data_IF_188492440252
#
_entry.id   IF_188492440252
#
_cell.length_a   1.000
_cell.length_b   1.000
_cell.length_c   1.000
_cell.angle_alpha   90.00
_cell.angle_beta   90.00
_cell.angle_gamma   90.00
#
_symmetry.space_group_name_H-M   'P 1'
#
loop_
_entity.id
_entity.type
_entity.pdbx_description
1 polymer ?
#
# COMPACT_ATOMS: atom_id res chain seq x y z
N UNK A 1 12.13 16.13 5.25
CA UNK A 1 11.36 16.37 4.63
C UNK A 1 10.83 16.97 3.36
N UNK A 2 11.51 18.13 2.84
CA UNK A 2 10.89 18.54 1.76
C UNK A 2 11.15 17.72 0.66
N UNK A 3 12.30 16.99 0.30
CA UNK A 3 12.56 16.22 -0.84
C UNK A 3 11.34 14.48 -0.64
N UNK A 4 11.45 14.16 0.81
CA UNK A 4 10.52 12.91 0.14
C UNK A 4 9.44 13.19 0.63
N UNK A 5 8.55 14.14 1.08
CA UNK A 5 6.76 14.15 0.86
C UNK A 5 6.63 14.04 -0.51
N UNK A 6 7.39 14.98 -1.50
CA UNK A 6 6.66 14.41 -2.49
C UNK A 6 6.74 12.77 -3.43
N UNK A 7 7.29 12.04 -2.93
CA UNK A 7 7.54 10.76 -3.37
C UNK A 7 6.57 10.17 -3.61
N UNK A 8 5.12 10.47 -2.62
CA UNK A 8 3.97 9.54 -3.11
C UNK A 8 3.48 10.10 -4.58
N UNK A 9 3.98 11.40 -5.15
CA UNK A 9 3.67 11.46 -6.55
C UNK A 9 4.40 10.87 -7.25
N UNK A 10 5.35 9.99 -7.14
CA UNK A 10 6.42 9.41 -8.34
C UNK A 10 6.29 8.05 -8.11
N UNK A 11 5.34 7.58 -7.43
CA UNK A 11 5.28 5.90 -6.95
C UNK A 11 4.33 5.33 -8.02
N UNK A 12 4.07 3.92 -8.76
CA UNK A 12 3.40 3.24 -9.22
C UNK A 12 2.75 2.41 -8.67
N UNK A 13 0.97 2.66 -9.23
CA UNK A 13 0.26 1.92 -8.42
C UNK A 13 0.11 0.34 -8.86
N UNK A 14 0.29 -0.10 -9.69
CA UNK A 14 0.64 -1.42 -10.48
C UNK A 14 2.12 -2.04 -10.44
N UNK A 15 3.09 -3.09 -11.04
CA UNK A 15 3.95 -3.74 -10.78
C UNK A 15 3.85 -5.70 -10.24
N UNK A 16 2.53 -5.43 -10.48
CA UNK A 16 2.15 -6.84 -10.17
C UNK A 16 2.10 -7.82 -11.33
N UNK A 17 2.36 -7.72 -12.75
CA UNK A 17 2.83 -8.44 -13.37
C UNK A 17 4.52 -8.34 -13.80
N UNK A 18 5.14 -9.65 -13.95
CA UNK A 18 5.93 -10.30 -14.25
C UNK A 18 6.67 -9.51 -15.71
N UNK A 19 7.30 -8.62 -15.82
CA UNK A 19 7.92 -8.26 -17.19
C UNK A 19 8.47 -8.77 -18.29
N UNK A 20 8.93 -10.43 -17.99
CA UNK A 20 9.25 -11.49 -18.70
C UNK A 20 8.19 -12.56 -19.20
N UNK A 21 6.81 -12.17 -18.46
CA UNK A 21 5.80 -12.86 -18.76
C UNK A 21 5.50 -12.74 -20.60
N UNK A 22 5.07 -14.13 -21.00
CA UNK A 22 4.27 -13.59 -22.49
C UNK A 22 3.21 -12.89 -22.41
N UNK A 23 2.55 -12.90 -21.22
CA UNK A 23 1.43 -11.58 -21.11
C UNK A 23 1.87 -9.93 -21.35
N UNK A 24 3.31 -9.81 -20.48
CA UNK A 24 3.59 -8.78 -20.31
C UNK A 24 4.21 -8.11 -21.84
N UNK A 25 4.59 -9.61 -22.49
CA UNK A 25 5.41 -9.30 -23.77
C UNK A 25 4.36 -8.76 -25.01
N UNK A 26 3.15 -9.70 -24.87
CA UNK A 26 2.12 -9.02 -25.52
C UNK A 26 1.42 -7.96 -25.70
N UNK A 27 1.64 -7.45 -24.53
CA UNK A 27 0.70 -6.07 -24.04
C UNK A 27 2.23 -5.06 -24.32
N UNK A 28 3.22 -5.26 -24.24
CA UNK A 28 4.53 -4.66 -24.93
C UNK A 28 4.22 -4.16 -26.13
N UNK A 29 4.02 -5.33 -27.16
CA UNK A 29 4.24 -5.35 -28.65
C UNK A 29 2.62 -4.54 -28.91
N UNK A 30 1.44 -5.33 -28.43
CA UNK A 30 0.40 -4.42 -28.26
C UNK A 30 0.48 -2.72 -28.13
N UNK A 31 1.15 -2.40 -27.38
CA UNK A 31 1.88 -1.05 -27.13
C UNK A 31 2.84 -0.10 -28.56
N UNK A 32 3.80 -1.07 -29.23
CA UNK A 32 4.41 -0.99 -29.90
C UNK A 32 4.02 -0.74 -30.91
N UNK A 33 3.42 -2.03 -31.59
CA UNK A 33 2.78 -2.12 -32.90
C UNK A 33 1.27 -1.60 -32.81
N UNK A 34 0.63 -1.39 -32.39
CA UNK A 34 -0.47 -1.16 -32.34
C UNK A 34 -1.03 -0.12 -31.78
N UNK A 35 -0.64 0.69 -30.74
CA UNK A 35 -0.76 1.69 -30.15
C UNK A 35 -1.97 1.44 -29.01
N UNK A 36 -1.69 0.29 -28.58
CA UNK A 36 -2.78 -0.46 -27.81
C UNK A 36 -1.84 -1.07 -26.24
N UNK A 37 -2.80 -1.12 -25.57
CA UNK A 37 -1.71 -1.60 -24.29
C UNK A 37 -2.19 -0.83 -22.92
N UNK A 38 -2.33 0.48 -23.05
CA UNK A 38 -3.10 1.37 -22.23
C UNK A 38 -4.24 0.77 -20.70
N UNK A 39 -3.70 1.12 -20.17
CA UNK A 39 -4.91 1.29 -18.49
C UNK A 39 -6.33 1.93 -19.53
N UNK A 40 -7.28 0.71 -19.43
CA UNK A 40 -8.87 1.12 -19.93
C UNK A 40 -9.08 2.13 -19.15
N UNK A 41 -9.65 3.27 -19.34
CA UNK A 41 -11.52 4.17 -18.47
C UNK A 41 -12.46 3.53 -19.13
N UNK A 42 -13.36 3.36 -18.56
CA UNK A 42 -14.88 3.18 -18.85
C UNK A 42 -15.79 4.25 -18.40
N UNK A 43 -16.53 4.71 -18.99
CA UNK A 43 -17.74 6.26 -18.99
C UNK A 43 -19.31 5.20 -19.00
N UNK A 44 -19.72 5.03 -18.16
CA UNK A 44 -21.13 4.80 -18.50
C UNK A 44 -22.48 5.83 -18.35
N UNK A 45 -22.45 5.66 -19.32
CA UNK A 45 -23.72 6.95 -19.77
C UNK A 45 -25.00 5.64 -19.51
N UNK A 46 -26.02 6.36 -18.59
CA UNK A 46 -27.08 6.23 -18.26
C UNK A 46 -28.31 7.09 -18.41
N UNK A 47 -29.61 6.50 -18.88
CA UNK A 47 -30.51 7.44 -19.33
C UNK A 47 -32.00 6.76 -19.31
N UNK A 48 -32.90 7.53 -18.32
CA UNK A 48 -34.17 6.33 -18.32
C UNK A 48 -35.17 6.35 -19.68
N UNK A 49 -34.91 7.66 -20.70
CA UNK A 49 -34.99 7.48 -21.83
C UNK A 49 -34.86 6.67 -22.97
N UNK A 50 -33.74 6.08 -22.50
CA UNK A 50 -32.47 5.10 -23.51
C UNK A 50 -31.34 5.94 -23.72
N UNK A 51 -30.46 5.53 -24.98
CA UNK A 51 -29.07 6.12 -24.85
C UNK A 51 -29.07 6.03 -26.82
N UNK A 52 -29.79 5.73 -27.25
CA UNK A 52 -30.04 5.24 -28.16
C UNK A 52 -30.46 6.76 -29.39
N UNK A 53 -31.23 7.65 -28.62
CA UNK A 53 -31.93 8.70 -29.19
C UNK A 53 -31.73 10.03 -28.18
N UNK A 54 -32.10 11.09 -28.10
CA UNK A 54 -32.58 11.98 -27.01
C UNK A 54 -30.91 12.38 -26.30
N UNK A 55 -31.64 13.15 -24.94
CA UNK A 55 -30.39 13.38 -24.57
C UNK A 55 -29.55 12.62 -23.83
N UNK A 56 -29.55 11.41 -23.58
CA UNK A 56 -28.74 10.37 -23.32
C UNK A 56 -27.45 10.16 -24.74
N UNK A 57 -28.28 9.86 -25.75
CA UNK A 57 -27.08 10.00 -27.11
C UNK A 57 -26.25 11.52 -27.14
N UNK A 58 -26.89 12.68 -26.90
CA UNK A 58 -26.21 13.82 -27.33
C UNK A 58 -25.29 14.09 -25.99
N UNK A 59 -25.40 13.46 -24.43
CA UNK A 59 -24.54 13.94 -23.58
C UNK A 59 -23.38 13.32 -24.17
N UNK A 60 -24.13 11.02 -24.67
CA UNK A 60 -22.49 10.30 -25.02
C UNK A 60 -21.52 11.24 -25.99
N UNK A 61 -22.06 11.96 -27.55
CA UNK A 61 -21.39 11.96 -28.36
C UNK A 61 -20.34 13.41 -27.68
N UNK A 62 -21.02 14.06 -26.49
CA UNK A 62 -20.55 15.31 -26.09
C UNK A 62 -19.19 14.61 -24.91
N UNK A 63 -19.50 13.33 -24.31
CA UNK A 63 -18.12 12.66 -23.82
C UNK A 63 -17.23 12.44 -24.73
N UNK A 64 -17.62 11.62 -25.54
CA UNK A 64 -16.71 10.98 -26.90
C UNK A 64 -15.27 12.13 -27.10
N UNK A 65 -16.50 13.19 -27.84
CA UNK A 65 -15.48 14.30 -28.22
C UNK A 65 -14.62 15.08 -27.23
N UNK A 66 -15.02 15.38 -25.87
CA UNK A 66 -13.92 15.81 -24.95
C UNK A 66 -13.38 14.70 -24.65
N UNK A 67 -13.33 13.75 -24.59
CA UNK A 67 -12.28 12.56 -24.92
C UNK A 67 -11.47 12.44 -25.61
N UNK A 68 -12.03 12.21 -26.70
CA UNK A 68 -11.43 12.44 -27.81
C UNK A 68 -9.96 13.31 -27.92
N UNK A 69 -10.69 14.74 -27.52
CA UNK A 69 -9.68 16.23 -27.99
C UNK A 69 -8.69 15.88 -26.74
N UNK A 70 -8.93 14.76 -25.64
CA UNK A 70 -7.71 14.48 -24.18
C UNK A 70 -6.30 14.50 -24.90
N UNK A 71 -5.33 14.81 -24.68
CA UNK A 71 -4.26 14.55 -25.60
C UNK A 71 -3.38 13.01 -24.56
N UNK A 72 -4.12 12.32 -23.27
CA UNK A 72 -3.63 11.54 -22.80
C UNK A 72 -4.52 10.56 -22.77
N UNK A 73 -5.76 10.79 -24.12
CA UNK A 73 -6.38 9.65 -24.63
C UNK A 73 -5.44 8.97 -25.91
N UNK A 74 -5.36 7.60 -25.93
CA UNK A 74 -4.90 7.15 -27.20
C UNK A 74 -6.22 6.63 -27.94
N UNK A 75 -7.16 5.88 -27.99
CA UNK A 75 -8.58 5.70 -28.35
C UNK A 75 -9.22 5.93 -27.72
N UNK A 76 -10.72 5.95 -28.44
CA UNK A 76 -11.83 5.99 -27.75
C UNK A 76 -12.68 5.21 -28.96
N UNK A 77 -13.00 4.03 -28.22
CA UNK A 77 -14.44 3.51 -28.50
C UNK A 77 -16.14 3.37 -28.00
N UNK A 78 -16.75 3.44 -28.95
CA UNK A 78 -18.12 4.22 -28.52
C UNK A 78 -19.08 3.60 -29.47
N UNK A 79 -20.25 3.39 -28.93
CA UNK A 79 -21.45 2.97 -29.82
C UNK A 79 -22.16 4.29 -30.62
N UNK A 80 -21.79 5.50 -30.56
CA UNK A 80 -21.88 6.55 -31.77
C UNK A 80 -21.00 6.46 -32.78
N UNK A 81 -19.51 6.26 -32.54
CA UNK A 81 -18.58 6.77 -33.53
C UNK A 81 -18.49 6.22 -34.54
N UNK A 82 -19.25 5.54 -35.28
CA UNK A 82 -19.18 4.58 -36.19
C UNK A 82 -20.67 4.19 -37.10
N UNK A 83 -20.88 4.43 -37.96
CA UNK A 83 -21.92 3.61 -39.17
C UNK A 83 -22.35 2.17 -38.42
N UNK A 84 -20.88 1.12 -37.91
CA UNK A 84 -21.25 0.09 -37.21
C UNK A 84 -20.75 0.45 -36.05
N UNK A 85 -21.64 0.34 -34.94
CA UNK A 85 -21.63 0.73 -33.36
C UNK A 85 -20.87 -1.10 -32.86
N UNK A 86 -19.51 -1.06 -32.06
CA UNK A 86 -19.02 -1.79 -31.90
C UNK A 86 -19.56 -2.99 -30.86
N UNK A 87 -20.26 -4.11 -31.28
CA UNK A 87 -21.60 -4.83 -30.74
C UNK A 87 -21.21 -5.04 -29.03
N UNK A 88 -22.12 -4.66 -27.79
CA UNK A 88 -21.71 -5.24 -26.78
C UNK A 88 -21.49 -3.98 -26.43
N UNK A 89 -21.63 -2.92 -26.52
CA UNK A 89 -21.11 -1.24 -25.85
C UNK A 89 -23.00 -0.92 -25.29
N UNK A 90 -23.61 -1.19 -25.68
CA UNK A 90 -25.07 -0.80 -25.22
C UNK A 90 -25.75 -2.01 -25.01
N UNK A 91 -26.41 -1.24 -23.31
CA UNK A 91 -26.88 -2.07 -22.14
C UNK A 91 -28.24 -3.56 -23.21
N UNK A 92 -28.75 -4.66 -22.68
CA UNK A 92 -29.68 -5.49 -23.06
C UNK A 92 -30.87 -4.66 -22.93
N UNK A 93 -30.85 -3.97 -21.91
CA UNK A 93 -32.35 -2.70 -22.01
C UNK A 93 -32.46 -1.11 -22.96
N UNK A 94 -30.91 -1.01 -23.65
CA UNK A 94 -30.55 0.04 -24.44
C UNK A 94 -30.92 1.26 -23.03
N UNK A 95 -31.37 0.97 -21.82
CA UNK A 95 -30.98 2.48 -21.49
C UNK A 95 -29.65 3.06 -20.64
N UNK A 96 -28.37 2.19 -21.35
CA UNK A 96 -26.84 2.36 -20.91
C UNK A 96 -26.03 2.21 -21.84
N UNK A 97 -25.12 3.29 -22.15
CA UNK A 97 -24.17 2.92 -22.99
C UNK A 97 -22.86 3.13 -22.55
N UNK A 98 -21.82 2.21 -22.89
CA UNK A 98 -20.33 1.96 -22.27
C UNK A 98 -19.56 2.94 -23.84
N UNK A 99 -18.71 3.94 -22.96
CA UNK A 99 -17.46 4.48 -23.53
C UNK A 99 -16.52 3.78 -23.01
N UNK A 100 -15.00 3.31 -23.70
CA UNK A 100 -14.00 2.84 -23.73
C UNK A 100 -12.93 3.67 -23.96
N UNK A 101 -11.94 4.26 -22.96
CA UNK A 101 -10.92 5.10 -23.58
C UNK A 101 -9.72 4.14 -22.85
N UNK A 102 -8.86 4.20 -24.06
CA UNK A 102 -7.66 3.79 -23.39
C UNK A 102 -6.29 5.19 -23.21
N UNK A 103 -6.24 5.07 -22.21
CA UNK A 103 -5.11 5.95 -21.75
C UNK A 103 -3.51 5.60 -21.67
N UNK A 104 -2.65 7.10 -22.21
CA UNK A 104 -1.70 6.88 -22.00
C UNK A 104 -0.84 6.99 -20.83
N UNK A 105 0.43 6.78 -20.60
CA UNK A 105 1.60 6.93 -19.20
C UNK A 105 1.56 5.42 -18.70
N UNK A 106 0.66 4.54 -18.79
CA UNK A 106 1.03 3.18 -18.47
C UNK A 106 0.68 3.39 -16.63
N UNK A 107 0.82 2.16 -16.07
CA UNK A 107 -0.02 2.20 -14.90
C UNK A 107 0.54 3.35 -13.71
N UNK A 108 1.22 4.04 -13.90
CA UNK A 108 1.87 5.42 -13.28
C UNK A 108 1.40 6.60 -13.26
N UNK A 109 0.96 6.90 -15.11
CA UNK A 109 0.47 7.97 -15.31
C UNK A 109 -1.04 8.28 -15.57
N UNK A 110 -1.56 7.28 -15.99
CA UNK A 110 -3.14 6.81 -16.36
C UNK A 110 -4.06 6.62 -15.60
N UNK A 111 -3.60 6.32 -13.93
CA UNK A 111 -4.76 6.43 -13.19
C UNK A 111 -4.89 8.21 -12.61
N UNK A 112 -3.70 8.59 -12.78
CA UNK A 112 -4.06 10.25 -12.32
C UNK A 112 -4.61 11.02 -13.89
N UNK A 113 -4.50 10.48 -15.13
CA UNK A 113 -5.51 10.91 -16.30
C UNK A 113 -6.63 10.85 -16.07
N UNK A 114 -7.02 9.10 -15.74
CA UNK A 114 -8.05 8.45 -15.41
C UNK A 114 -9.43 9.54 -14.42
N UNK A 115 -8.69 10.00 -13.41
CA UNK A 115 -8.99 10.57 -12.22
C UNK A 115 -9.46 12.36 -12.76
N UNK A 116 -8.67 12.62 -13.07
CA UNK A 116 -8.64 13.95 -13.87
C UNK A 116 -9.85 14.43 -15.22
N UNK A 117 -9.95 13.48 -15.59
CA UNK A 117 -11.03 13.17 -16.35
C UNK A 117 -12.62 12.74 -16.07
N UNK A 118 -12.32 11.83 -15.14
CA UNK A 118 -13.52 11.70 -14.11
C UNK A 118 -14.24 12.80 -13.53
N UNK A 119 -13.16 13.40 -12.90
CA UNK A 119 -13.42 14.59 -12.13
C UNK A 119 -14.45 15.47 -13.29
N UNK A 120 -14.00 15.46 -14.55
CA UNK A 120 -14.65 16.74 -15.48
C UNK A 120 -15.48 15.70 -16.07
N UNK A 121 -15.63 14.23 -16.13
CA UNK A 121 -16.97 13.74 -17.19
C UNK A 121 -18.01 13.40 -16.44
N UNK A 122 -17.74 13.10 -15.32
CA UNK A 122 -18.62 12.61 -14.20
C UNK A 122 -19.90 13.61 -13.74
N UNK A 123 -20.82 13.46 -14.25
CA UNK A 123 -22.09 14.37 -13.71
C UNK A 123 -23.29 13.82 -13.97
N UNK A 124 -24.40 14.05 -13.55
CA UNK A 124 -26.00 14.08 -13.32
C UNK A 124 -27.00 14.92 -13.64
N UNK A 125 -27.50 15.20 -14.95
CA UNK A 125 -28.05 16.34 -15.37
C UNK A 125 -29.26 15.74 -16.60
N UNK A 126 -30.34 16.37 -16.34
CA UNK A 126 -31.18 16.25 -17.53
C UNK A 126 -31.58 14.81 -17.59
N UNK A 127 -31.82 14.01 -16.65
CA UNK A 127 -32.40 12.49 -16.17
C UNK A 127 -30.66 11.83 -16.72
N UNK A 128 -29.92 12.32 -16.99
CA UNK A 128 -28.71 11.05 -17.75
C UNK A 128 -27.38 11.53 -16.41
N UNK A 129 -27.13 10.13 -16.26
CA UNK A 129 -26.07 10.13 -15.53
C UNK A 129 -24.65 9.39 -16.20
N UNK A 130 -23.82 10.05 -15.99
CA UNK A 130 -22.05 9.86 -16.42
C UNK A 130 -21.61 9.75 -15.29
N UNK A 131 -21.29 8.40 -15.54
CA UNK A 131 -20.24 7.64 -13.96
C UNK A 131 -18.89 6.75 -14.89
N UNK A 132 -18.05 7.11 -13.99
CA UNK A 132 -16.69 6.68 -14.41
C UNK A 132 -16.30 5.55 -14.16
N UNK A 133 -15.56 4.34 -14.18
CA UNK A 133 -14.81 2.76 -14.04
C UNK A 133 -14.00 2.74 -15.03
N UNK A 134 -13.40 1.06 -14.55
CA UNK A 134 -12.64 0.53 -15.64
C UNK A 134 -11.09 0.70 -14.42
N UNK A 135 -10.27 -0.22 -15.71
CA UNK A 135 -9.01 -0.45 -14.52
C UNK A 135 -8.18 0.66 -14.24
N UNK A 136 -8.35 1.57 -15.40
CA UNK A 136 -7.66 3.28 -14.57
C UNK A 136 -8.25 4.09 -12.99
N UNK A 137 -9.58 3.88 -13.30
CA UNK A 137 -10.23 4.07 -12.20
C UNK A 137 -10.25 3.41 -10.91
N UNK A 138 -10.05 2.32 -11.26
CA UNK A 138 -10.09 1.21 -10.13
C UNK A 138 -8.38 1.36 -9.56
N UNK A 139 -7.53 1.60 -10.50
CA UNK A 139 -6.50 2.28 -10.23
C UNK A 139 -6.08 3.77 -9.11
N UNK A 140 -6.93 4.57 -10.00
CA UNK A 140 -6.55 5.27 -8.88
C UNK A 140 -7.53 6.12 -7.48
N UNK A 141 -8.30 4.85 -7.48
CA UNK A 141 -9.35 4.85 -6.14
C UNK A 141 -8.21 4.20 -5.05
N UNK A 142 -8.44 2.76 -5.61
CA UNK A 142 -7.27 1.92 -4.78
C UNK A 142 -6.15 3.23 -4.23
N UNK A 143 -5.55 4.09 -4.93
CA UNK A 143 -4.05 4.45 -4.54
C UNK A 143 -4.42 5.91 -3.71
N UNK A 144 -5.39 6.55 -4.27
CA UNK A 144 -6.66 7.57 -3.33
C UNK A 144 -6.74 6.68 -1.70
N UNK A 145 -7.55 5.88 -1.72
CA UNK A 145 -8.18 5.09 -0.41
C UNK A 145 -6.89 4.46 0.30
N UNK A 146 -5.76 4.23 -0.30
CA UNK A 146 -4.50 3.98 0.70
C UNK A 146 -3.57 4.62 1.28
N UNK A 147 -3.61 6.05 0.43
CA UNK A 147 -3.05 7.85 0.68
C UNK A 147 -3.76 7.81 2.35
N UNK A 148 -4.94 8.00 1.77
CA UNK A 148 -6.07 7.97 3.22
C UNK A 148 -5.88 7.12 3.94
N UNK A 149 -6.41 5.81 3.90
CA UNK A 149 -5.53 5.01 5.04
C UNK A 149 -4.19 5.41 5.72
N UNK A 150 -3.30 5.55 5.02
CA UNK A 150 -1.77 5.14 5.29
C UNK A 150 -2.15 7.05 6.41
N UNK A 151 -2.52 7.89 6.25
CA UNK A 151 -2.45 8.89 7.33
C UNK A 151 -3.62 8.70 7.95
N UNK A 152 -4.56 7.96 7.99
CA UNK A 152 -5.49 8.04 9.43
C UNK A 152 -5.07 6.42 10.28
N UNK A 153 -4.18 5.63 9.67
CA UNK A 153 -3.58 4.52 10.43
C UNK A 153 -2.24 5.87 11.51
N UNK A 154 -1.67 6.31 11.01
CA UNK A 154 -0.40 7.36 11.14
C UNK A 154 -1.07 8.53 12.52
N UNK A 155 -2.35 8.47 12.42
CA UNK A 155 -2.92 9.85 13.12
C UNK A 155 -3.29 8.91 14.07
N UNK A 156 -3.80 7.71 14.62
CA UNK A 156 -4.27 6.65 15.78
C UNK A 156 -2.84 5.86 16.21
N UNK A 157 -1.98 5.34 15.31
CA UNK A 157 -0.91 4.78 15.95
C UNK A 157 0.25 5.88 16.45
N UNK A 158 0.44 6.75 16.02
CA UNK A 158 1.24 7.60 16.43
C UNK A 158 1.15 8.17 17.93
N UNK A 159 -0.58 8.69 18.61
CA UNK A 159 -1.02 9.07 19.63
C UNK A 159 -1.14 7.99 20.32
N UNK A 160 -1.56 6.47 20.50
CA UNK A 160 -1.73 5.49 20.55
C UNK A 160 -0.16 4.65 21.45
N UNK A 161 0.69 4.79 20.53
CA UNK A 161 2.22 4.80 20.73
C UNK A 161 2.93 5.16 21.85
N UNK A 162 2.38 6.53 21.47
CA UNK A 162 2.77 7.53 22.49
C UNK A 162 2.16 7.62 24.26
N UNK A 163 0.84 6.97 23.69
CA UNK A 163 0.26 6.86 25.25
C UNK A 163 0.84 5.32 26.12
N UNK A 164 1.06 4.39 24.80
CA UNK A 164 1.34 3.45 25.38
C UNK A 164 3.20 3.27 26.10
N UNK A 165 4.41 4.16 25.44
CA UNK A 165 5.35 4.58 26.03
C UNK A 165 5.33 5.20 27.41
N UNK A 166 4.37 6.34 26.96
CA UNK A 166 4.15 7.16 28.34
C UNK A 166 4.05 6.10 29.23
N UNK A 167 2.96 5.22 29.44
CA UNK A 167 2.02 4.39 30.21
C UNK A 167 4.10 3.28 30.59
N UNK A 168 4.68 3.14 30.25
CA UNK A 168 6.13 2.08 30.30
C UNK A 168 7.27 2.93 31.40
N UNK A 169 7.28 3.43 30.07
CA UNK A 169 8.22 4.72 31.10
C UNK A 169 8.41 5.85 31.81
N UNK A 170 6.95 5.87 32.35
CA UNK A 170 6.38 6.69 32.96
C UNK A 170 6.59 8.53 32.60
N UNK A 171 7.32 8.85 31.86
CA UNK A 171 7.66 9.98 31.17
C UNK A 171 7.22 10.66 29.97
N UNK A 172 6.75 11.55 29.53
CA UNK A 172 6.54 12.06 28.42
C UNK A 172 7.83 12.32 27.57
N UNK A 173 9.33 13.08 28.60
CA UNK A 173 10.19 13.17 27.28
C UNK A 173 10.96 11.62 27.28
N UNK A 174 11.05 10.63 27.83
CA UNK A 174 11.66 9.46 27.55
C UNK A 174 10.44 8.72 26.29
N UNK A 175 8.85 8.95 26.30
CA UNK A 175 8.33 8.52 25.66
C UNK A 175 8.42 9.23 24.09
N UNK A 176 8.68 10.62 24.24
CA UNK A 176 8.94 11.07 23.07
C UNK A 176 10.20 10.63 21.81
N UNK A 177 11.02 10.53 22.94
CA UNK A 177 12.55 9.95 22.32
C UNK A 177 12.26 9.26 21.18
N UNK A 178 11.74 7.42 20.67
CA UNK A 178 11.21 6.68 20.30
C UNK A 178 10.67 7.12 19.06
N UNK A 179 9.54 7.93 19.43
CA UNK A 179 8.83 8.73 18.24
C UNK A 179 9.54 9.71 17.43
N UNK A 180 10.59 10.16 17.76
CA UNK A 180 11.24 11.21 17.39
C UNK A 180 12.56 9.99 16.19
N UNK A 181 12.89 9.59 17.15
CA UNK A 181 13.58 8.57 15.97
C UNK A 181 12.98 7.63 15.19
N UNK A 182 11.57 7.21 15.47
CA UNK A 182 10.92 7.18 14.04
C UNK A 182 10.55 7.85 13.30
N UNK A 183 10.58 9.15 13.65
CA UNK A 183 10.07 10.06 12.30
C UNK A 183 11.28 10.45 11.81
N UNK A 184 12.60 10.51 12.18
CA UNK A 184 13.51 10.54 11.19
C UNK A 184 13.79 9.07 10.34
N UNK A 185 13.40 7.72 10.88
CA UNK A 185 13.43 6.70 10.07
C UNK A 185 12.42 6.83 8.62
N UNK A 186 11.30 7.15 9.41
CA UNK A 186 10.25 7.28 8.28
C UNK A 186 10.77 8.33 7.20
N UNK A 187 11.38 9.25 7.36
CA UNK A 187 11.26 10.43 6.62
C UNK A 187 12.93 9.65 5.51
N UNK A 188 13.90 9.96 6.52
CA UNK A 188 14.80 9.02 5.66
C UNK A 188 14.87 7.91 4.46
N UNK A 189 13.64 7.13 5.06
CA UNK A 189 12.84 5.99 4.54
C UNK A 189 12.46 6.57 2.87
N UNK A 190 11.67 7.50 3.05
CA UNK A 190 10.80 8.30 2.42
C UNK A 190 11.37 8.91 0.84
N UNK A 191 12.60 9.84 1.40
CA UNK A 191 14.12 10.43 0.78
C UNK A 191 14.58 8.97 -0.15
N UNK A 192 14.97 7.78 0.64
CA UNK A 192 15.73 6.64 0.15
C UNK A 192 14.70 5.98 -1.22
N UNK A 193 13.39 6.23 -0.63
CA UNK A 193 12.47 5.44 -1.80
C UNK A 193 12.46 6.26 -2.87
N UNK A 194 11.98 7.91 -2.89
CA UNK A 194 12.30 8.80 -3.83
C UNK A 194 13.46 8.99 -4.60
N UNK A 195 14.52 8.51 -4.00
CA UNK A 195 15.99 8.28 -4.88
C UNK A 195 15.91 7.20 -5.75
N UNK A 196 15.63 5.97 -5.30
CA UNK A 196 15.28 5.27 -5.72
C UNK A 196 14.28 5.36 -7.31
N UNK A 197 12.53 6.01 -7.03
CA UNK A 197 11.61 5.91 -7.79
C UNK A 197 12.35 6.81 -8.94
N UNK A 198 13.78 7.35 -9.09
CA UNK A 198 14.22 7.94 -10.03
C UNK A 198 15.13 6.87 -11.21
N UNK A 199 15.26 5.76 -10.74
CA UNK A 199 16.15 4.77 -10.98
C UNK A 199 15.43 3.59 -11.65
N UNK A 200 14.61 3.20 -10.83
CA UNK A 200 13.60 2.26 -10.82
C UNK A 200 11.96 2.74 -10.51
N UNK A 201 11.21 1.46 -11.12
CA UNK A 201 9.44 2.02 -10.56
C UNK A 201 9.56 1.21 -9.40
N UNK A 202 8.97 1.96 -8.45
CA UNK A 202 8.46 1.78 -7.07
C UNK A 202 7.39 1.98 -6.85
N UNK A 203 6.44 0.41 -6.44
CA UNK A 203 5.20 0.55 -5.88
C UNK A 203 4.95 1.50 -4.97
N UNK A 204 3.85 2.10 -4.97
CA UNK A 204 2.93 3.30 -3.70
C UNK A 204 3.10 1.74 -2.56
N UNK A 205 2.31 0.91 -2.44
CA UNK A 205 2.44 0.04 -1.51
C UNK A 205 3.57 -0.17 -0.56
N UNK A 206 4.84 0.34 -0.79
CA UNK A 206 6.10 0.52 -0.73
C UNK A 206 5.95 1.58 0.86
N UNK A 207 5.37 2.65 0.53
CA UNK A 207 4.90 3.42 1.84
C UNK A 207 4.56 2.88 2.80
N UNK A 208 3.43 1.95 3.03
CA UNK A 208 3.05 1.67 3.67
C UNK A 208 3.81 0.04 4.73
N UNK A 209 4.63 -0.31 3.66
CA UNK A 209 6.12 -0.94 4.22
C UNK A 209 7.07 -0.47 5.23
N UNK A 210 7.35 1.49 4.69
CA UNK A 210 8.05 1.68 4.96
C UNK A 210 7.63 2.82 6.35
N UNK A 211 6.56 3.18 6.33
CA UNK A 211 5.81 3.80 7.30
C UNK A 211 5.55 3.17 8.73
N UNK A 212 4.65 1.42 8.49
CA UNK A 212 4.48 0.83 9.20
C UNK A 212 5.97 0.31 9.90
N UNK A 213 6.66 -0.28 9.36
CA UNK A 213 7.65 -0.99 9.84
C UNK A 213 8.89 -0.08 10.09
N UNK A 214 8.77 1.36 9.54
CA UNK A 214 9.89 2.75 10.21
C UNK A 214 8.90 2.85 11.64
N UNK A 215 7.43 2.77 11.96
CA UNK A 215 7.26 3.27 13.49
C UNK A 215 7.76 1.88 14.13
N UNK A 216 7.55 0.91 14.02
CA UNK A 216 7.36 -0.10 14.73
C UNK A 216 9.01 -0.42 15.27
N UNK A 217 10.21 -0.65 14.07
CA UNK A 217 11.26 -0.81 14.51
C UNK A 217 12.58 -0.01 15.09
N UNK A 218 11.99 1.52 14.64
CA UNK A 218 12.55 2.37 15.09
C UNK A 218 11.99 2.50 16.86
N UNK A 219 10.37 2.58 17.20
CA UNK A 219 10.35 2.40 18.58
C UNK A 219 10.73 0.97 19.29
N UNK A 220 11.08 0.10 19.14
CA UNK A 220 11.40 -0.91 19.20
C UNK A 220 13.01 -1.38 19.18
N UNK A 221 14.17 -0.98 18.85
CA UNK A 221 15.13 -1.03 18.53
C UNK A 221 15.86 0.60 20.11
N UNK A 222 14.98 1.56 20.27
CA UNK A 222 14.99 2.54 21.02
C UNK A 222 14.96 2.61 22.43
N UNK A 223 13.64 1.35 22.50
CA UNK A 223 12.90 1.05 23.33
C UNK A 223 14.51 0.08 24.31
N UNK A 224 14.76 -0.49 23.10
CA UNK A 224 15.97 -1.35 23.59
C UNK A 224 17.25 -0.90 24.35
N UNK A 225 17.36 0.50 23.77
CA UNK A 225 18.44 1.18 24.19
C UNK A 225 18.05 2.02 25.43
N UNK A 226 17.31 2.51 25.02
CA UNK A 226 16.54 3.53 26.66
C UNK A 226 16.48 2.33 27.89
N UNK A 227 15.86 1.39 27.62
CA UNK A 227 15.97 0.29 28.85
C UNK A 227 16.95 0.15 29.32
N UNK A 228 18.13 -0.55 28.74
CA UNK A 228 19.68 -0.71 28.72
C UNK A 228 20.48 0.44 29.11
N UNK A 229 20.07 1.52 28.88
CA UNK A 229 20.58 2.69 29.55
C UNK A 229 19.88 3.19 30.78
N UNK A 230 18.83 2.84 31.20
CA UNK A 230 18.42 2.88 32.62
C UNK A 230 19.43 2.06 33.16
N UNK A 231 19.18 0.58 32.94
CA UNK A 231 19.52 -0.45 33.84
C UNK A 231 20.49 -0.09 34.48
N UNK A 232 21.49 0.61 33.33
CA UNK A 232 23.10 0.98 33.71
C UNK A 232 23.47 2.25 34.72
N UNK A 233 22.33 2.71 34.49
CA UNK A 233 21.89 4.17 35.67
C UNK A 233 21.75 3.96 36.80
N UNK A 234 20.61 2.73 37.17
CA UNK A 234 20.25 2.24 38.49
C UNK A 234 21.11 1.56 39.04
N UNK A 235 22.29 1.00 38.09
CA UNK A 235 23.74 0.05 39.05
C UNK A 235 24.50 1.32 39.49
N UNK A 236 24.26 2.46 39.52
CA UNK A 236 25.22 3.64 39.78
C UNK A 236 26.37 3.67 38.60
N UNK A 237 26.53 3.72 37.28
CA UNK A 237 27.59 3.35 36.88
C UNK A 237 27.61 5.25 36.49
N UNK A 238 28.27 5.41 35.80
CA UNK A 238 28.57 6.97 35.64
C UNK A 238 28.26 7.29 33.64
N UNK A 239 27.20 8.13 33.72
CA UNK A 239 26.34 8.35 32.37
C UNK A 239 27.18 8.07 31.41
N UNK A 240 28.29 8.23 31.22
CA UNK A 240 29.27 8.20 29.93
C UNK A 240 29.80 6.72 29.62
N UNK A 241 29.87 5.77 31.06
CA UNK A 241 30.42 4.55 31.32
C UNK A 241 28.84 3.85 30.65
N UNK A 242 27.69 4.10 31.04
CA UNK A 242 26.33 3.40 30.84
C UNK A 242 26.07 3.43 29.28
N UNK A 243 26.19 5.01 28.96
CA UNK A 243 26.51 4.94 27.24
C UNK A 243 27.15 3.60 26.60
N UNK A 244 28.23 3.80 26.80
CA UNK A 244 29.10 3.02 26.09
C UNK A 244 28.63 1.54 26.18
N UNK A 245 28.28 1.18 27.33
CA UNK A 245 27.84 -0.23 28.10
C UNK A 245 26.75 -0.22 26.94
N UNK A 246 26.11 0.45 26.86
CA UNK A 246 24.89 0.38 26.63
C UNK A 246 24.85 0.03 24.99
N UNK A 247 25.73 1.07 24.55
CA UNK A 247 25.76 0.87 22.84
C UNK A 247 26.90 -0.41 22.61
N UNK A 248 27.80 -0.51 23.78
CA UNK A 248 28.07 -2.34 23.22
C UNK A 248 27.26 -3.56 23.47
N UNK A 249 26.54 -3.50 24.26
CA UNK A 249 25.20 -4.58 24.08
C UNK A 249 23.98 -4.25 23.46
N UNK A 250 23.47 -3.68 23.90
CA UNK A 250 22.01 -3.12 22.96
C UNK A 250 22.43 -2.94 21.83
N UNK A 251 23.56 -2.02 21.60
CA UNK A 251 23.63 -1.28 19.92
C UNK A 251 23.90 -2.67 18.95
N UNK A 252 24.87 -3.10 19.40
CA UNK A 252 25.23 -4.49 18.70
C UNK A 252 23.81 -5.73 18.67
N UNK A 253 23.14 -5.84 19.34
CA UNK A 253 21.85 -6.24 19.57
C UNK A 253 20.81 -5.70 18.04
N UNK A 254 20.76 -4.43 18.39
CA UNK A 254 20.57 -3.72 17.13
C UNK A 254 20.31 -4.17 15.72
N UNK A 255 22.32 -3.86 15.73
CA UNK A 255 22.46 -3.91 14.44
C UNK A 255 22.68 -5.62 13.71
N UNK A 256 22.43 -6.50 14.79
CA UNK A 256 22.72 -7.62 14.38
C UNK A 256 21.08 -7.93 13.99
N UNK A 257 20.36 -7.43 14.48
CA UNK A 257 18.40 -7.90 14.62
C UNK A 257 18.17 -6.83 12.81
N UNK A 258 18.69 -5.79 12.71
CA UNK A 258 18.04 -5.14 11.64
C UNK A 258 18.74 -5.76 10.56
N UNK A 259 20.18 -6.22 10.40
CA UNK A 259 21.08 -7.28 9.21
C UNK A 259 20.21 -8.18 9.33
N UNK A 260 19.59 -9.21 10.39
CA UNK A 260 18.95 -10.42 10.25
C UNK A 260 17.31 -9.80 9.15
N UNK A 261 16.94 -9.32 9.17
CA UNK A 261 15.73 -8.38 9.15
C UNK A 261 15.77 -8.08 7.54
N UNK A 262 16.97 -7.08 7.56
CA UNK A 262 17.21 -6.45 6.00
C UNK A 262 17.78 -7.49 5.23
N UNK A 263 18.60 -8.74 5.20
CA UNK A 263 18.72 -9.57 4.90
C UNK A 263 17.45 -10.34 4.04
N UNK A 264 16.69 -10.77 5.24
CA UNK A 264 15.22 -11.59 4.92
C UNK A 264 14.10 -10.73 3.92
N UNK A 265 14.33 -9.40 3.88
CA UNK A 265 14.03 -8.26 3.24
C UNK A 265 14.09 -8.56 1.81
N UNK A 266 15.94 -8.76 2.16
CA UNK A 266 16.21 -8.14 0.69
C UNK A 266 16.40 -9.74 -0.07
N UNK A 267 16.13 -10.92 0.26
CA UNK A 267 15.12 -11.49 -0.51
C UNK A 267 14.21 -11.73 -1.27
N UNK A 268 13.31 -11.17 -1.14
CA UNK A 268 12.09 -10.53 -2.13
C UNK A 268 12.87 -10.00 -3.08
N UNK A 269 14.04 -9.49 -4.16
CA UNK A 269 14.40 -8.83 -4.56
C UNK A 269 14.60 -10.07 -5.95
N UNK A 270 15.08 -11.24 -5.59
CA UNK A 270 14.73 -12.60 -6.12
C UNK A 270 13.46 -12.43 -7.11
N UNK A 271 12.26 -12.19 -6.75
CA UNK A 271 10.82 -12.49 -7.14
C UNK A 271 11.27 -11.50 -8.37
N UNK A 272 10.67 -11.64 -9.99
CA UNK A 272 10.76 -10.94 -11.05
C UNK A 272 9.64 -9.16 -10.74
N UNK A 273 8.83 -9.89 -9.72
CA UNK A 273 7.96 -9.17 -9.73
C UNK A 273 8.18 -7.08 -9.56
N UNK A 274 7.74 -6.32 -10.14
CA UNK A 274 8.48 -5.06 -9.83
C UNK A 274 7.82 -4.34 -8.04
N UNK A 275 6.78 -5.11 -7.96
CA UNK A 275 5.87 -4.85 -6.67
C UNK A 275 6.17 -5.74 -5.18
N UNK A 276 6.99 -6.73 -5.60
CA UNK A 276 7.81 -7.09 -4.79
C UNK A 276 9.41 -6.76 -4.45
N UNK A 277 9.84 -6.65 -5.67
CA UNK A 277 11.69 -5.47 -5.64
C UNK A 277 10.92 -4.24 -4.50
N UNK A 278 9.85 -3.46 -4.95
CA UNK A 278 9.82 -2.51 -4.30
C UNK A 278 9.24 -2.81 -2.47
N UNK A 279 8.64 -3.50 -2.10
CA UNK A 279 8.91 -4.05 -0.71
C UNK A 279 10.55 -4.43 -0.25
N UNK A 280 11.13 -4.78 -1.34
CA UNK A 280 12.33 -5.20 0.00
C UNK A 280 13.71 -4.01 -0.31
N UNK A 281 13.44 -3.31 -1.22
CA UNK A 281 13.96 -1.76 -1.35
C UNK A 281 13.32 -1.06 -0.32
N UNK A 282 12.05 -0.61 -0.13
CA UNK A 282 11.55 -0.25 1.25
C UNK A 282 11.65 -1.04 2.30
N UNK A 283 11.84 -2.34 2.44
CA UNK A 283 11.98 -2.34 4.13
C UNK A 283 13.80 -2.75 4.38
N UNK A 284 14.48 -3.22 3.42
CA UNK A 284 15.82 -2.66 3.82
C UNK A 284 16.63 -1.54 3.88
N UNK A 285 15.44 -0.10 3.12
CA UNK A 285 15.80 1.02 4.12
C UNK A 285 15.33 1.77 5.05
N UNK A 286 14.01 1.21 5.52
CA UNK A 286 13.40 1.12 6.83
C UNK A 286 14.27 1.05 7.72
N UNK A 287 14.50 -0.34 7.87
CA UNK A 287 15.48 -1.37 8.45
C UNK A 287 16.98 -0.81 8.91
N UNK A 288 17.60 -0.19 8.14
CA UNK A 288 18.58 0.12 8.09
C UNK A 288 18.98 1.72 8.66
N UNK A 289 17.76 2.49 8.13
CA UNK A 289 17.62 3.84 8.71
C UNK A 289 17.20 4.00 9.99
N UNK A 290 16.25 3.28 10.34
CA UNK A 290 15.78 2.78 12.07
C UNK A 290 16.73 2.40 12.87
N UNK A 291 17.91 1.60 12.51
CA UNK A 291 19.21 0.90 12.99
C UNK A 291 20.08 2.17 13.29
N UNK A 292 20.08 2.76 12.39
CA UNK A 292 20.84 4.21 12.14
C UNK A 292 20.22 5.32 13.02
N UNK A 293 19.06 5.27 12.70
CA UNK A 293 18.75 6.54 13.70
C UNK A 293 18.56 6.33 15.43
N UNK A 294 18.63 4.42 15.49
CA UNK A 294 18.70 3.91 17.22
C UNK A 294 20.14 4.41 17.76
N UNK A 295 20.67 3.62 16.96
CA UNK A 295 21.85 3.89 17.20
C UNK A 295 23.08 4.92 17.14
N UNK A 296 22.41 5.94 16.70
CA UNK A 296 22.90 7.54 15.93
C UNK A 296 22.45 8.34 16.99
N UNK A 297 21.07 8.95 16.63
CA UNK A 297 20.23 9.62 17.04
C UNK A 297 19.89 9.36 18.32
N UNK A 298 19.40 8.10 18.83
CA UNK A 298 18.75 8.07 19.95
C UNK A 298 20.29 8.44 21.29
N UNK A 299 20.99 7.76 20.93
CA UNK A 299 22.04 8.08 22.20
C UNK A 299 22.33 9.32 22.30
N UNK A 300 22.58 10.51 20.80
CA UNK A 300 22.93 11.90 21.47
C UNK A 300 21.46 12.31 22.02
N UNK A 301 20.20 12.40 21.55
CA UNK A 301 19.41 12.62 22.20
C UNK A 301 19.54 12.38 23.87
N UNK A 302 19.69 10.83 24.63
CA UNK A 302 20.13 10.45 25.82
C UNK A 302 21.25 11.43 26.02
N UNK A 303 21.87 12.22 25.91
CA UNK A 303 23.48 13.14 26.33
C UNK A 303 22.56 14.00 25.82
N UNK A 304 22.11 14.91 25.28
CA UNK A 304 21.61 15.86 25.53
C UNK A 304 20.47 16.66 26.58
N UNK A 305 19.54 15.38 26.54
CA UNK A 305 18.72 15.00 27.94
C UNK A 305 18.88 14.89 29.15
N UNK A 306 20.48 14.11 29.49
CA UNK A 306 20.99 14.01 30.32
C UNK A 306 19.60 13.62 31.90
N UNK A 307 19.65 14.08 33.14
CA UNK A 307 19.09 14.15 33.97
C UNK A 307 17.40 14.97 33.64
N UNK A 308 17.20 15.15 32.50
CA UNK A 308 15.49 15.58 32.07
C UNK A 308 15.02 14.69 31.64
N UNK A 309 15.26 13.37 31.22
CA UNK A 309 14.34 12.11 30.36
C UNK A 309 13.73 11.94 31.38
N UNK A 310 13.87 11.85 32.74
CA UNK A 310 12.88 11.62 33.71
C UNK A 310 11.97 12.69 34.14
N UNK A 311 12.23 13.69 33.61
CA UNK A 311 11.29 15.35 34.19
C UNK A 311 10.04 15.30 33.31
N UNK A 312 8.91 15.67 33.84
CA UNK A 312 7.39 15.28 33.27
C UNK A 312 7.01 13.42 33.37
N UNK A 313 7.68 12.75 34.61
CA UNK A 313 7.08 11.68 35.15
C UNK A 313 5.38 11.80 35.29
N UNK A 314 4.99 11.23 34.58
CA UNK A 314 3.22 11.50 34.74
C UNK A 314 2.76 10.31 35.95
N UNK A 315 3.80 9.58 36.08
CA UNK A 315 3.45 9.22 37.53
C UNK A 315 3.84 9.47 38.80
N UNK A 316 5.07 10.05 38.66
CA UNK A 316 4.97 11.02 40.17
C UNK A 316 3.88 11.97 40.32
N UNK A 317 3.83 12.32 39.11
CA UNK A 317 2.77 14.15 39.25
C UNK A 317 1.61 13.40 39.54
N UNK A 318 0.68 12.26 39.59
CA UNK A 318 -0.25 11.85 39.06
C UNK A 318 -0.26 11.15 40.78
N UNK A 319 0.60 10.66 41.27
CA UNK A 319 0.61 10.24 42.75
C UNK A 319 0.79 11.57 43.90
N UNK A 320 1.48 12.53 43.20
CA UNK A 320 1.48 13.88 43.90
C UNK A 320 0.09 14.63 44.39
N UNK A 321 -0.43 14.55 42.66
CA UNK A 321 -1.71 15.01 43.25
C UNK A 321 -2.64 14.28 44.08
N UNK A 322 -2.53 13.05 44.01
CA UNK A 322 -3.15 11.77 44.72
C UNK A 322 -2.76 11.72 46.38
N UNK A 323 -1.64 12.44 46.92
CA UNK A 323 -0.94 12.45 47.93
C UNK A 323 -0.93 11.23 48.30
N UNK A 324 -0.15 10.31 47.47
CA UNK A 324 0.20 9.00 47.61
C UNK A 324 1.84 9.05 47.80
N UNK A 325 2.54 8.15 48.66
CA UNK A 325 3.95 7.85 49.11
C UNK A 325 4.45 7.23 47.49
N UNK A 326 5.41 7.67 47.12
CA UNK A 326 6.39 7.04 46.29
C UNK A 326 6.28 5.46 46.78
N UNK A 327 6.32 4.57 45.44
CA UNK A 327 6.49 3.23 45.76
C UNK A 327 8.08 2.90 46.28
N UNK A 328 7.95 2.34 47.04
CA UNK A 328 8.83 1.20 47.56
C UNK A 328 9.51 0.37 46.78
N UNK A 329 10.43 -0.20 46.08
CA UNK A 329 10.54 -1.39 45.45
C UNK A 329 10.04 -2.93 46.55
N UNK A 330 8.96 -2.86 45.68
CA UNK A 330 8.39 -4.29 46.24
C UNK A 330 9.78 -6.05 45.76
N UNK A 331 9.20 -6.36 46.15
CA UNK A 331 9.71 -7.89 45.79
C UNK A 331 9.44 -7.76 44.69
N UNK A 332 10.34 -8.64 43.63
CA UNK A 332 10.48 -8.58 42.36
C UNK A 332 9.30 -9.75 42.27
N UNK A 333 9.42 -10.60 43.01
CA UNK A 333 7.87 -11.57 43.20
C UNK A 333 6.67 -11.41 43.23
N UNK A 334 6.07 -10.08 43.41
CA UNK A 334 4.90 -9.42 43.37
C UNK A 334 4.46 -9.52 41.90
N UNK A 335 5.90 -8.57 40.89
CA UNK A 335 5.42 -8.45 39.54
C UNK A 335 4.32 -9.57 39.14
N UNK A 336 3.25 -8.97 38.24
CA UNK A 336 2.92 -9.58 37.23
C UNK A 336 3.72 -10.53 35.98
N UNK A 337 4.87 -9.57 35.84
CA UNK A 337 5.94 -9.83 34.71
C UNK A 337 6.56 -11.40 35.28
N UNK A 338 6.67 -11.40 36.55
CA UNK A 338 7.72 -12.36 37.43
C UNK A 338 6.62 -13.78 37.67
N UNK A 339 5.29 -13.30 37.88
CA UNK A 339 4.11 -14.34 37.56
C UNK A 339 4.26 -15.53 36.54
N UNK A 340 4.19 -14.07 35.21
CA UNK A 340 3.64 -15.11 34.00
C UNK A 340 4.92 -15.60 33.76
N UNK A 341 6.30 -15.32 33.77
CA UNK A 341 7.39 -15.57 33.42
C UNK A 341 7.94 -17.49 34.16
N UNK A 342 7.41 -17.54 35.63
CA UNK A 342 7.31 -18.42 36.49
C UNK A 342 6.38 -19.46 35.64
N UNK A 343 4.94 -18.76 35.68
CA UNK A 343 4.01 -19.61 34.94
C UNK A 343 4.55 -20.63 33.55
N UNK A 344 5.24 -19.55 32.58
CA UNK A 344 6.14 -20.00 31.27
C UNK A 344 6.93 -20.99 31.74
N UNK A 345 7.56 -20.66 32.80
CA UNK A 345 8.91 -21.99 33.18
C UNK A 345 8.31 -23.05 33.18
N UNK A 346 7.34 -23.02 34.60
CA UNK A 346 6.95 -24.24 35.38
C UNK A 346 6.11 -24.80 34.68
N UNK A 347 5.87 -24.45 33.24
CA UNK A 347 4.74 -24.88 32.74
C UNK A 347 4.78 -24.82 31.05
N UNK A 348 6.16 -24.74 30.63
CA UNK A 348 6.76 -24.22 29.42
C UNK A 348 6.40 -25.09 28.27
N UNK A 349 5.82 -26.67 28.21
CA UNK A 349 4.72 -27.35 27.44
C UNK A 349 3.74 -27.14 27.07
N UNK A 350 2.73 -27.45 28.39
CA UNK A 350 1.53 -27.31 28.07
C UNK A 350 1.06 -25.93 27.90
N UNK A 351 1.91 -24.54 28.02
CA UNK A 351 1.91 -23.19 27.93
C UNK A 351 2.68 -22.82 26.07
N UNK A 352 3.60 -23.74 25.71
CA UNK A 352 3.76 -23.64 24.94
C UNK A 352 2.92 -24.26 23.46
N UNK A 353 2.29 -25.36 23.97
CA UNK A 353 1.50 -26.29 23.14
C UNK A 353 0.08 -25.72 23.18
N UNK A 354 -0.59 -24.73 24.10
CA UNK A 354 -1.87 -23.68 24.08
C UNK A 354 -1.36 -22.25 22.97
N UNK A 355 -0.20 -21.87 23.13
CA UNK A 355 0.05 -20.99 21.89
C UNK A 355 0.30 -21.38 20.49
N UNK A 356 0.82 -22.13 20.42
CA UNK A 356 0.93 -23.46 19.01
C UNK A 356 -0.46 -23.51 18.49
N UNK A 357 -1.47 -23.95 19.08
CA UNK A 357 -3.13 -24.56 19.39
C UNK A 357 -3.81 -22.73 18.76
N UNK A 358 -3.35 -21.78 19.78
CA UNK A 358 -4.20 -20.67 19.06
C UNK A 358 -3.67 -19.81 18.04
N UNK A 359 -1.86 -19.87 17.94
CA UNK A 359 -1.57 -19.89 16.13
C UNK A 359 -2.12 -20.94 15.45
N UNK A 360 -2.50 -21.53 15.24
CA UNK A 360 -3.04 -22.50 14.14
C UNK A 360 -4.44 -21.79 14.06
N UNK A 361 -5.35 -22.21 15.04
CA UNK A 361 -6.52 -21.58 14.92
C UNK A 361 -6.88 -20.64 14.41
N UNK A 362 -5.92 -19.61 14.82
CA UNK A 362 -5.66 -17.63 14.16
C UNK A 362 -5.29 -18.16 12.85
N UNK A 363 -5.05 -19.00 12.39
CA UNK A 363 -4.33 -19.26 10.89
C UNK A 363 -4.94 -19.79 9.84
N UNK A 364 -6.26 -20.93 10.43
CA UNK A 364 -6.96 -21.35 9.93
C UNK A 364 -7.70 -20.81 8.83
N UNK A 365 -8.16 -19.16 8.82
CA UNK A 365 -9.00 -18.54 7.87
C UNK A 365 -7.73 -18.23 6.44
N UNK A 366 -6.52 -18.67 6.69
CA UNK A 366 -5.70 -18.64 5.61
C UNK A 366 -5.60 -19.91 4.53
N UNK A 367 -6.25 -20.89 4.54
CA UNK A 367 -6.70 -21.94 4.04
C UNK A 367 -7.66 -21.44 3.30
N UNK A 368 -8.52 -20.92 3.56
CA UNK A 368 -9.60 -20.51 2.58
C UNK A 368 -9.44 -19.12 1.44
N UNK A 369 -8.04 -19.05 1.62
CA UNK A 369 -7.56 -17.96 0.39
C UNK A 369 -7.51 -17.96 -0.55
N UNK A 370 -8.11 -17.38 -1.47
CA UNK A 370 -8.35 -17.22 -2.84
C UNK A 370 -7.53 -15.87 -3.51
N UNK A 371 -6.04 -16.18 -4.17
CA UNK A 371 -5.07 -15.68 -4.82
C UNK A 371 -5.51 -15.06 -6.32
N UNK A 372 -5.27 -13.22 -6.10
CA UNK A 372 -6.31 -12.69 -7.29
C UNK A 372 -5.20 -11.45 -7.52
N UNK A 373 -5.61 -11.10 -9.30
CA UNK A 373 -4.65 -9.74 -9.11
C UNK A 373 -6.09 -9.12 -8.86
N UNK A 374 -5.53 -7.65 -7.84
CA UNK A 374 -6.33 -6.75 -7.71
C UNK A 374 -7.25 -6.03 -8.59
N UNK A 375 -8.63 -6.45 -8.53
CA UNK A 375 -9.64 -5.93 -9.37
C UNK A 375 -10.29 -4.86 -8.74
N UNK A 376 -11.78 -4.68 -9.36
CA UNK A 376 -12.41 -3.54 -8.43
C UNK A 376 -13.24 -4.20 -7.14
N UNK A 377 -13.26 -5.38 -7.17
CA UNK A 377 -13.95 -6.41 -5.88
C UNK A 377 -12.81 -5.86 -4.52
N UNK A 378 -11.57 -5.13 -4.86
CA UNK A 378 -10.83 -4.94 -3.75
C UNK A 378 -11.48 -4.25 -3.20
N UNK A 379 -12.53 -2.85 -3.68
CA UNK A 379 -13.01 -1.17 -3.60
C UNK A 379 -14.39 -1.82 -2.69
N UNK A 380 -14.80 -1.40 -1.94
CA UNK A 380 -16.47 -1.54 -0.78
C UNK A 380 -17.52 -1.27 -2.08
N UNK A 381 -18.48 -2.18 -1.71
CA UNK A 381 -19.50 -1.95 -2.66
C UNK A 381 -20.36 -0.50 -3.13
N UNK A 382 -19.52 0.36 -1.93
CA UNK A 382 -19.90 1.70 -2.27
C UNK A 382 -19.66 2.46 -3.20
N UNK A 383 -18.19 1.82 -3.61
CA UNK A 383 -17.48 2.29 -4.59
C UNK A 383 -17.90 2.87 -6.52
N UNK A 384 -17.87 4.36 -6.58
CA UNK A 384 -18.67 3.77 -7.84
C UNK A 384 -18.33 3.21 -8.82
N UNK A 385 -16.55 3.11 -9.08
CA UNK A 385 -15.77 2.49 -10.25
C UNK A 385 -16.37 0.45 -9.84
N UNK A 386 -16.27 0.45 -8.63
CA UNK A 386 -17.17 -1.14 -8.28
C UNK A 386 -18.95 -1.22 -8.92
N UNK A 387 -19.25 -0.49 -8.66
CA UNK A 387 -20.81 0.25 -8.96
C UNK A 387 -21.10 -0.24 -10.60
N UNK A 388 -19.73 0.09 -11.70
CA UNK A 388 -20.07 0.52 -12.81
C UNK A 388 -19.22 -0.75 -13.30
N UNK A 389 -18.20 -1.64 -12.86
CA UNK A 389 -17.87 -2.70 -13.44
C UNK A 389 -19.01 -3.81 -13.35
N UNK A 390 -19.75 -3.17 -11.66
CA UNK A 390 -20.83 -4.60 -11.47
C UNK A 390 -22.29 -4.53 -12.31
N UNK A 391 -22.24 -3.16 -12.73
CA UNK A 391 -23.20 -3.16 -14.41
C UNK A 391 -22.79 -3.16 -15.54
N UNK A 392 -21.68 -3.77 -15.74
CA UNK A 392 -21.07 -3.62 -17.08
C UNK A 392 -20.54 -4.99 -16.72
N UNK A 393 -20.65 -5.69 -15.74
CA UNK A 393 -20.86 -7.53 -15.90
C UNK A 393 -22.04 -7.97 -16.17
N UNK A 394 -23.18 -7.05 -15.59
CA UNK A 394 -24.55 -7.81 -15.71
C UNK A 394 -25.66 -6.98 -16.97
N UNK A 395 -25.13 -6.84 -17.16
CA UNK A 395 -25.89 -5.27 -17.90
C UNK A 395 -25.25 -5.59 -19.65
N UNK A 396 -23.97 -6.02 -19.60
CA UNK A 396 -23.43 -5.53 -21.12
C UNK A 396 -22.84 -7.09 -21.94
N UNK A 397 -23.02 -7.45 -22.41
CA UNK A 397 -22.63 -8.41 -23.76
C UNK A 397 -21.21 -8.85 -23.79
N UNK A 398 -20.72 -7.21 -24.02
CA UNK A 398 -18.75 -7.22 -24.19
C UNK A 398 -18.16 -7.12 -22.63
N UNK A 399 -18.18 -8.24 -21.87
CA UNK A 399 -17.88 -8.41 -20.57
C UNK A 399 -16.14 -8.54 -20.98
N UNK A 400 -15.28 -7.70 -20.84
CA UNK A 400 -14.37 -7.24 -20.51
C UNK A 400 -13.22 -7.84 -20.18
N UNK A 401 -13.71 -8.39 -19.30
CA UNK A 401 -12.85 -9.54 -17.72
C UNK A 401 -12.70 -10.55 -18.78
N UNK A 402 -13.40 -11.08 -19.49
CA UNK A 402 -13.30 -12.56 -20.04
C UNK A 402 -12.65 -12.59 -21.35
N UNK A 403 -12.44 -11.62 -21.72
CA UNK A 403 -11.43 -11.19 -23.21
C UNK A 403 -10.54 -11.28 -23.19
N UNK A 404 -9.85 -12.48 -23.76
CA UNK A 404 -8.48 -13.46 -23.98
C UNK A 404 -7.74 -12.13 -25.31
N UNK A 405 -6.39 -11.47 -25.27
CA UNK A 405 -6.10 -11.17 -26.54
C UNK A 405 -4.95 -11.81 -26.81
N UNK A 406 -4.92 -12.37 -28.00
CA UNK A 406 -3.94 -13.09 -28.71
C UNK A 406 -2.84 -12.27 -29.54
N UNK A 407 -1.69 -12.25 -29.44
CA UNK A 407 -0.82 -11.29 -30.18
C UNK A 407 0.16 -12.32 -30.98
N UNK A 408 0.00 -12.10 -32.21
CA UNK A 408 0.42 -12.90 -33.16
C UNK A 408 2.08 -11.77 -33.69
N UNK A 409 3.17 -11.98 -33.55
CA UNK A 409 4.08 -10.82 -33.76
C UNK A 409 4.30 -10.88 -35.10
N UNK A 410 3.91 -11.98 -35.76
CA UNK A 410 4.84 -11.79 -37.18
C UNK A 410 3.40 -12.84 -37.64
N UNK A 411 2.93 -12.39 -38.77
CA UNK A 411 2.24 -12.81 -40.05
C UNK A 411 2.71 -13.64 -40.94
N UNK A 412 3.94 -13.54 -41.19
CA UNK A 412 5.35 -14.10 -42.09
C UNK A 412 4.33 -15.63 -42.34
N UNK A 413 4.63 -15.93 -43.69
CA UNK A 413 3.94 -17.48 -43.74
C UNK A 413 2.81 -18.19 -43.64
N UNK A 414 1.66 -16.98 -42.91
CA UNK A 414 0.69 -17.48 -42.52
C UNK A 414 -0.43 -17.04 -43.12
N UNK A 415 -1.43 -17.42 -43.84
CA UNK A 415 -2.42 -17.25 -44.90
C UNK A 415 -3.82 -16.57 -43.74
N UNK A 416 -5.13 -16.15 -44.41
CA UNK A 416 -5.77 -15.61 -43.81
C UNK A 416 -6.56 -16.95 -43.11
N UNK A 417 -6.93 -17.80 -44.11
CA UNK A 417 -7.65 -18.80 -43.76
C UNK A 417 -7.01 -19.61 -42.38
N UNK A 418 -5.74 -19.65 -42.18
CA UNK A 418 -4.73 -20.19 -41.03
C UNK A 418 -5.02 -19.54 -39.92
N UNK A 419 -5.23 -18.22 -39.93
CA UNK A 419 -5.94 -17.30 -38.57
C UNK A 419 -7.22 -17.79 -38.31
N UNK A 420 -7.59 -17.73 -39.50
CA UNK A 420 -9.82 -18.33 -39.04
C UNK A 420 -9.45 -19.53 -38.28
N UNK A 421 -8.87 -19.97 -38.84
CA UNK A 421 -8.86 -22.05 -38.36
C UNK A 421 -8.68 -21.45 -36.86
N UNK A 422 -7.33 -20.81 -36.32
CA UNK A 422 -7.01 -20.70 -35.46
C UNK A 422 -7.73 -19.88 -34.22
N UNK A 423 -8.56 -18.77 -34.51
CA UNK A 423 -9.59 -18.32 -34.13
C UNK A 423 -10.75 -19.33 -33.63
N UNK A 424 -11.04 -20.08 -34.30
CA UNK A 424 -11.94 -20.87 -34.28
C UNK A 424 -11.53 -22.24 -33.62
N UNK A 425 -10.08 -22.82 -33.81
CA UNK A 425 -10.10 -23.38 -32.23
C UNK A 425 -9.61 -23.22 -31.05
N UNK A 426 -9.64 -21.80 -30.99
CA UNK A 426 -9.68 -20.85 -29.48
C UNK A 426 -11.04 -20.79 -28.87
N UNK A 427 -11.92 -20.49 -29.70
CA UNK A 427 -13.39 -20.44 -29.32
C UNK A 427 -13.94 -21.46 -28.80
N UNK A 428 -13.33 -22.46 -28.85
CA UNK A 428 -13.83 -23.74 -28.74
C UNK A 428 -13.08 -24.56 -27.29
N UNK A 429 -12.42 -23.65 -27.10
CA UNK A 429 -11.66 -24.04 -25.66
C UNK A 429 -12.57 -23.57 -24.75
N UNK A 430 -13.21 -24.50 -23.34
CA UNK A 430 -14.28 -24.16 -22.26
C UNK A 430 -13.83 -23.11 -21.41
#
# INVERSE_FOLDING_TARGET
GAFGLPAVRSLSAGGFADPESESARATALLAEKFGQGGLDMALLVSADGGVRAGPGKLVGIDVVRQLAASPCVARVASPWDSPRPAPGLISADGKSALIIAELKGGETEAPRHAQALADRLTRERDGVRVRAGGTAIVYAEVNHRTEKALVRMEVIAIPLSFLALVWVFGGLLAAAVPLAVSGFAILGSLAALRALALVTDVSVFALNVAAALGLALAIDYTLLIISRYREELDRGTPRERALRNTMASAGRTVLFSATTVALSLAAMVLFPMPFMKSFAYAGVAVVALSALAAVAVAPAVLVLLGDRIDALNVWRAGRRLLGRPEPQPGPVERSLWYRIANLAMRRAIPVGLAIIALLLVLGTPFLGVRWGYPDDRVLPASATARAVSDQMRSGFAANSETRVTVVIPSIAGLTMPDLDAYAARLSRVP
#
